data_IF_718797077873
#
_entry.id   IF_718797077873
#
_cell.length_a   1.000
_cell.length_b   1.000
_cell.length_c   1.000
_cell.angle_alpha   90.00
_cell.angle_beta   90.00
_cell.angle_gamma   90.00
#
_symmetry.space_group_name_H-M   'P 1'
#
loop_
_entity.id
_entity.type
_entity.pdbx_description
1 polymer ?
#
# COMPACT_ATOMS: atom_id res chain seq x y z
N UNK A 1 107.87 28.54 20.72
CA UNK A 1 109.07 27.87 21.21
C UNK A 1 108.91 25.91 20.61
N UNK A 2 110.30 25.74 20.02
CA UNK A 2 110.51 24.11 20.05
C UNK A 2 110.39 23.23 20.77
N UNK A 3 109.83 22.12 20.41
CA UNK A 3 110.99 21.14 19.61
C UNK A 3 110.08 19.85 19.38
N UNK A 4 110.76 19.35 18.49
CA UNK A 4 110.69 18.34 16.93
C UNK A 4 111.05 17.41 17.29
N UNK A 5 110.20 16.34 16.69
CA UNK A 5 110.66 14.95 15.77
C UNK A 5 110.86 13.66 17.66
N UNK A 6 110.05 12.69 17.26
CA UNK A 6 110.40 11.73 16.68
C UNK A 6 109.56 10.58 16.16
N UNK A 7 109.40 9.95 14.66
CA UNK A 7 109.18 9.08 14.12
C UNK A 7 109.43 7.82 14.44
N UNK A 8 108.39 7.07 14.62
CA UNK A 8 108.55 5.84 14.45
C UNK A 8 107.46 4.78 14.22
N UNK A 9 108.08 4.73 12.36
CA UNK A 9 107.44 3.84 11.23
C UNK A 9 107.75 2.27 12.37
N UNK A 10 106.37 1.57 12.72
CA UNK A 10 106.34 0.11 12.68
C UNK A 10 105.05 -0.11 12.14
N UNK A 11 105.70 -0.53 10.98
CA UNK A 11 104.80 -1.72 10.33
C UNK A 11 104.90 -2.82 10.27
N UNK A 12 104.11 -3.79 11.37
CA UNK A 12 104.01 -5.18 11.74
C UNK A 12 102.18 -5.91 10.78
N UNK A 13 102.41 -6.36 9.83
CA UNK A 13 101.55 -6.55 9.08
C UNK A 13 101.44 -8.19 9.47
N UNK A 14 100.44 -8.82 10.41
CA UNK A 14 100.07 -10.12 10.28
C UNK A 14 98.73 -10.82 11.01
N UNK A 15 97.80 -10.91 10.50
CA UNK A 15 96.29 -11.28 10.70
C UNK A 15 95.47 -11.20 10.65
N UNK A 16 94.25 -11.25 9.83
CA UNK A 16 93.35 -10.85 10.20
C UNK A 16 92.18 -10.55 11.42
N UNK A 17 92.13 -9.02 11.38
CA UNK A 17 90.40 -8.72 12.58
C UNK A 17 90.23 -8.03 11.36
N UNK A 18 89.12 -8.26 10.49
CA UNK A 18 88.10 -7.37 10.46
C UNK A 18 87.15 -7.43 11.38
N UNK A 19 87.28 -6.27 12.57
CA UNK A 19 86.32 -6.38 13.39
C UNK A 19 85.35 -5.90 12.50
N UNK A 20 84.37 -6.35 12.03
CA UNK A 20 82.83 -5.58 11.43
C UNK A 20 82.05 -5.54 12.41
N UNK A 21 82.60 -4.09 12.50
CA UNK A 21 81.25 -3.32 13.54
C UNK A 21 80.03 -3.62 12.76
N UNK A 22 79.62 -5.07 12.73
CA UNK A 22 77.85 -5.61 13.00
C UNK A 22 77.54 -4.50 14.29
N UNK A 23 77.33 -3.37 13.48
CA UNK A 23 76.24 -2.36 14.77
C UNK A 23 75.46 -3.20 14.65
N UNK A 24 74.54 -3.44 16.11
CA UNK A 24 73.48 -4.38 16.30
C UNK A 24 72.81 -3.38 15.39
N UNK A 25 72.03 -4.32 14.80
CA UNK A 25 70.70 -3.69 13.66
C UNK A 25 69.52 -3.58 14.84
N UNK A 26 68.70 -2.77 15.47
CA UNK A 26 67.81 -2.14 16.30
C UNK A 26 67.36 -3.61 16.13
N UNK A 27 66.82 -4.45 16.85
CA UNK A 27 65.76 -5.87 16.83
C UNK A 27 64.46 -5.03 16.66
N UNK A 28 63.99 -4.88 15.80
CA UNK A 28 62.52 -4.78 15.56
C UNK A 28 61.58 -5.43 15.93
N UNK A 29 60.85 -5.01 17.03
CA UNK A 29 60.15 -5.12 18.21
C UNK A 29 58.58 -5.18 17.58
N UNK A 30 58.40 -6.20 17.56
CA UNK A 30 56.72 -6.27 16.83
C UNK A 30 55.68 -6.70 18.22
N UNK A 31 54.39 -6.46 18.05
CA UNK A 31 53.35 -6.83 18.95
C UNK A 31 52.05 -7.88 18.06
N UNK A 32 51.37 -8.38 18.64
CA UNK A 32 50.65 -9.08 18.11
C UNK A 32 49.15 -8.78 18.58
N UNK A 33 48.44 -8.44 17.30
CA UNK A 33 46.83 -8.28 17.04
C UNK A 33 46.23 -9.60 17.97
N UNK A 34 45.34 -9.49 18.59
CA UNK A 34 44.55 -10.46 20.54
C UNK A 34 43.35 -10.05 19.21
N UNK A 35 42.55 -9.10 19.25
CA UNK A 35 41.58 -9.02 19.12
C UNK A 35 41.14 -7.91 18.16
N UNK A 36 40.39 -8.05 17.25
CA UNK A 36 39.85 -6.44 16.65
C UNK A 36 38.58 -6.56 16.45
N UNK A 37 37.52 -5.20 16.90
CA UNK A 37 36.11 -5.13 17.06
C UNK A 37 35.94 -3.78 15.99
N UNK A 38 35.13 -4.04 15.13
CA UNK A 38 34.70 -2.63 14.51
C UNK A 38 33.82 -1.56 15.04
N UNK A 39 33.88 -0.57 15.29
CA UNK A 39 33.48 0.13 16.00
C UNK A 39 32.24 0.98 14.49
N UNK A 40 31.07 0.39 14.60
CA UNK A 40 29.83 0.90 13.68
C UNK A 40 28.90 2.09 13.93
N UNK A 41 28.07 2.68 13.02
CA UNK A 41 27.61 3.79 13.14
C UNK A 41 26.51 4.08 12.45
N UNK A 42 24.87 4.14 12.81
CA UNK A 42 24.02 3.96 11.90
C UNK A 42 23.84 5.44 10.69
N UNK A 43 24.40 5.23 9.75
CA UNK A 43 24.24 6.55 8.57
C UNK A 43 23.01 6.05 8.05
N UNK A 44 22.13 7.49 7.67
CA UNK A 44 21.03 7.28 7.04
C UNK A 44 21.75 7.77 5.34
N UNK A 45 20.86 6.28 4.58
CA UNK A 45 21.01 6.91 3.39
C UNK A 45 19.82 7.51 2.70
N UNK A 46 20.47 8.51 1.30
CA UNK A 46 19.36 9.37 0.57
C UNK A 46 19.87 9.12 -0.75
N UNK A 47 19.03 9.42 -1.42
CA UNK A 47 19.03 9.53 -2.88
C UNK A 47 18.43 10.97 -3.37
N UNK A 48 18.60 11.47 -4.59
CA UNK A 48 18.03 12.35 -5.03
C UNK A 48 17.06 12.17 -6.21
N UNK A 49 15.86 12.80 -6.09
CA UNK A 49 15.14 12.26 -7.13
C UNK A 49 14.76 12.68 -8.35
N UNK A 50 14.72 11.93 -9.44
CA UNK A 50 15.28 12.68 -10.91
C UNK A 50 13.90 12.37 -11.57
N UNK A 51 13.18 11.48 -11.23
CA UNK A 51 11.91 11.20 -12.26
C UNK A 51 10.79 10.56 -11.00
N UNK A 52 9.00 10.75 -11.28
CA UNK A 52 8.35 10.69 -10.55
C UNK A 52 7.17 9.58 -11.26
N UNK A 53 6.83 8.96 -11.40
CA UNK A 53 5.42 8.64 -12.02
C UNK A 53 4.13 8.13 -10.88
N UNK A 54 3.44 7.98 -11.01
CA UNK A 54 2.12 7.94 -10.68
C UNK A 54 1.61 6.74 -10.58
N UNK A 55 1.13 5.62 -9.54
CA UNK A 55 0.66 4.62 -10.29
C UNK A 55 -0.50 4.72 -9.86
N UNK A 56 -1.54 4.36 -10.78
CA UNK A 56 -3.08 4.51 -10.88
C UNK A 56 -3.48 2.97 -10.94
N UNK A 57 -5.01 3.03 -10.10
CA UNK A 57 -5.34 1.52 -9.76
C UNK A 57 -6.91 2.07 -9.80
N UNK A 58 -7.59 1.38 -10.53
CA UNK A 58 -9.13 1.17 -11.04
C UNK A 58 -9.60 0.70 -10.39
N UNK A 59 -10.47 1.37 -9.09
CA UNK A 59 -11.57 1.12 -8.58
C UNK A 59 -12.80 0.69 -9.03
N UNK A 60 -13.41 0.06 -8.96
CA UNK A 60 -15.00 -0.22 -8.79
C UNK A 60 -15.53 -0.67 -7.67
N UNK A 61 -17.25 0.41 -7.64
CA UNK A 61 -17.62 0.38 -6.69
C UNK A 61 -18.97 0.84 -6.96
N UNK A 62 -19.98 0.29 -6.24
CA UNK A 62 -21.20 0.30 -6.34
C UNK A 62 -21.90 1.74 -6.03
N UNK A 63 -22.54 3.20 -7.02
CA UNK A 63 -23.41 3.94 -6.61
C UNK A 63 -24.50 3.88 -6.60
N UNK A 64 -25.91 4.24 -5.77
CA UNK A 64 -26.78 4.59 -5.82
C UNK A 64 -27.17 5.93 -6.78
N UNK A 65 -27.95 5.88 -7.79
CA UNK A 65 -28.22 7.05 -8.23
C UNK A 65 -30.02 6.85 -8.46
N UNK A 66 -30.76 7.83 -7.58
CA UNK A 66 -31.87 7.81 -7.36
C UNK A 66 -32.71 8.90 -8.86
N UNK A 67 -33.78 8.53 -9.06
CA UNK A 67 -34.02 9.44 -10.63
C UNK A 67 -35.49 9.19 -10.17
N UNK A 68 -36.16 10.81 -10.80
CA UNK A 68 -37.69 10.94 -10.22
C UNK A 68 -38.63 10.36 -11.59
N UNK A 69 -39.49 9.72 -11.43
CA UNK A 69 -39.44 8.70 -12.98
C UNK A 69 -41.00 8.88 -12.76
N UNK A 70 -41.89 9.20 -13.63
CA UNK A 70 -43.15 8.96 -14.03
C UNK A 70 -43.52 7.16 -13.66
N UNK A 71 -44.48 6.90 -12.31
CA UNK A 71 -44.80 5.70 -12.62
C UNK A 71 -46.54 5.25 -12.82
N UNK A 72 -47.36 4.66 -13.55
CA UNK A 72 -48.85 4.75 -13.85
C UNK A 72 -49.31 3.62 -12.77
N UNK A 73 -50.11 4.08 -12.22
CA UNK A 73 -51.29 3.29 -11.34
C UNK A 73 -52.30 3.44 -12.18
N UNK A 74 -52.83 1.65 -11.89
CA UNK A 74 -53.91 1.66 -11.93
C UNK A 74 -55.08 1.58 -11.04
N UNK A 75 -55.90 2.36 -10.69
CA UNK A 75 -56.54 2.73 -9.39
C UNK A 75 -57.84 1.78 -9.75
N UNK A 76 -58.31 0.97 -8.73
CA UNK A 76 -59.40 -0.10 -8.24
C UNK A 76 -60.56 0.33 -8.60
N UNK A 77 -61.56 -0.19 -9.12
CA UNK A 77 -63.19 0.39 -9.30
C UNK A 77 -63.72 0.68 -7.76
N UNK A 78 -64.82 1.98 -7.87
CA UNK A 78 -64.99 2.18 -6.41
C UNK A 78 -66.04 1.33 -6.10
N UNK A 79 -66.85 0.33 -6.97
CA UNK A 79 -67.53 -0.86 -6.80
C UNK A 79 -66.91 -1.67 -7.21
N UNK A 80 -66.02 -2.66 -6.42
CA UNK A 80 -65.49 -3.95 -7.10
C UNK A 80 -66.49 -5.36 -7.11
N UNK A 81 -67.66 -5.07 -6.00
CA UNK A 81 -68.86 -6.28 -6.03
C UNK A 81 -70.00 -5.94 -7.34
N UNK A 82 -69.91 -4.88 -7.62
CA UNK A 82 -70.60 -4.69 -8.99
C UNK A 82 -72.38 -4.68 -8.55
N UNK A 83 -72.48 -4.13 -7.22
CA UNK A 83 -73.81 -3.98 -6.54
C UNK A 83 -74.91 -3.62 -6.97
N UNK A 84 -74.49 -2.06 -7.19
CA UNK A 84 -75.46 -1.08 -7.47
C UNK A 84 -76.13 -1.47 -9.14
N UNK A 85 -75.22 -2.12 -10.05
CA UNK A 85 -75.84 -2.25 -11.31
C UNK A 85 -76.35 -3.61 -10.98
N UNK A 86 -75.86 -4.48 -10.48
CA UNK A 86 -76.70 -5.62 -9.57
C UNK A 86 -78.33 -5.63 -9.23
N UNK A 87 -78.56 -4.81 -8.22
CA UNK A 87 -79.58 -4.43 -7.69
C UNK A 87 -80.33 -3.39 -8.52
N UNK A 88 -80.09 -3.42 -9.29
CA UNK A 88 -81.12 -1.96 -10.58
C UNK A 88 -81.43 -2.60 -11.47
N UNK A 89 -80.81 -3.21 -11.89
CA UNK A 89 -81.15 -4.46 -13.14
C UNK A 89 -82.11 -5.37 -12.60
N UNK A 90 -82.09 -5.87 -11.18
CA UNK A 90 -82.66 -6.85 -10.64
C UNK A 90 -84.08 -6.32 -10.37
N UNK A 91 -83.63 -5.33 -9.72
CA UNK A 91 -85.60 -4.39 -9.47
C UNK A 91 -86.05 -4.10 -10.90
N UNK A 92 -85.48 -3.72 -12.10
CA UNK A 92 -85.98 -3.12 -13.32
C UNK A 92 -86.33 -4.90 -13.81
N UNK A 93 -85.74 -5.38 -14.11
CA UNK A 93 -86.16 -6.64 -14.64
C UNK A 93 -86.78 -7.16 -14.08
N UNK A 94 -86.70 -7.55 -12.87
CA UNK A 94 -88.02 -8.22 -12.10
C UNK A 94 -89.26 -7.17 -11.96
N UNK A 95 -89.44 -6.13 -11.85
CA UNK A 95 -90.85 -5.18 -12.28
C UNK A 95 -91.20 -5.38 -13.54
N UNK A 96 -90.36 -5.55 -14.73
CA UNK A 96 -90.88 -6.21 -16.10
C UNK A 96 -91.67 -7.42 -16.13
N UNK A 97 -90.50 -8.27 -15.48
CA UNK A 97 -90.99 -9.95 -15.50
C UNK A 97 -92.14 -9.80 -14.78
N UNK A 98 -92.32 -8.83 -13.47
CA UNK A 98 -93.90 -9.16 -13.05
C UNK A 98 -95.65 -8.56 -14.06
N UNK A 99 -95.28 -8.01 -15.24
CA UNK A 99 -95.75 -7.70 -16.15
C UNK A 99 -96.36 -8.40 -16.80
N UNK A 100 -95.63 -9.70 -17.48
CA UNK A 100 -95.53 -10.56 -18.11
C UNK A 100 -96.08 -11.68 -17.87
N UNK A 101 -97.22 -11.61 -17.64
CA UNK A 101 -98.54 -13.47 -17.76
C UNK A 101 -98.86 -13.26 -16.19
N UNK A 102 -100.17 -14.30 -16.39
CA UNK A 102 -101.06 -14.63 -15.33
C UNK A 102 -100.64 -15.66 -14.04
N UNK A 103 -101.07 -15.96 -12.78
CA UNK A 103 -101.12 -16.30 -12.15
C UNK A 103 -99.72 -17.18 -11.96
N UNK A 104 -99.18 -18.23 -11.47
CA UNK A 104 -97.96 -18.66 -11.06
C UNK A 104 -96.95 -18.43 -11.95
N UNK A 105 -97.41 -18.41 -13.47
CA UNK A 105 -96.00 -17.90 -15.12
C UNK A 105 -95.73 -16.50 -14.44
N UNK A 106 -95.89 -15.75 -13.18
CA UNK A 106 -95.74 -14.30 -13.20
C UNK A 106 -94.79 -14.28 -11.80
N UNK A 107 -94.80 -15.19 -11.39
CA UNK A 107 -93.71 -15.39 -10.25
C UNK A 107 -92.26 -15.88 -10.76
N UNK A 108 -92.46 -17.10 -12.02
CA UNK A 108 -91.59 -16.94 -12.88
C UNK A 108 -90.81 -16.18 -13.20
N UNK A 109 -91.43 -15.68 -14.30
CA UNK A 109 -90.78 -14.58 -14.85
C UNK A 109 -90.06 -13.38 -14.22
N UNK A 110 -91.17 -12.89 -12.89
CA UNK A 110 -90.64 -12.15 -12.47
C UNK A 110 -89.15 -12.21 -11.81
N UNK A 111 -88.86 -13.89 -10.76
CA UNK A 111 -87.26 -14.30 -10.81
C UNK A 111 -86.14 -14.73 -12.00
N UNK A 112 -86.64 -14.57 -13.13
CA UNK A 112 -85.96 -15.01 -14.37
C UNK A 112 -85.85 -13.62 -14.44
N UNK A 113 -86.70 -12.49 -14.67
CA UNK A 113 -86.40 -11.09 -15.06
C UNK A 113 -85.74 -10.61 -14.04
N UNK A 114 -85.75 -10.84 -12.71
CA UNK A 114 -84.91 -10.20 -11.62
C UNK A 114 -83.23 -10.65 -12.12
N UNK A 115 -82.88 -12.43 -12.29
CA UNK A 115 -81.80 -12.75 -12.19
C UNK A 115 -81.15 -12.39 -13.29
N UNK A 116 -82.08 -12.45 -14.59
CA UNK A 116 -81.15 -11.93 -16.02
C UNK A 116 -80.95 -10.40 -16.30
N UNK A 117 -81.46 -8.96 -15.38
CA UNK A 117 -81.12 -7.85 -15.20
C UNK A 117 -80.22 -7.53 -14.23
N UNK A 118 -80.26 -8.78 -12.81
CA UNK A 118 -78.78 -8.53 -12.50
C UNK A 118 -77.97 -9.09 -13.29
N UNK A 119 -77.76 -9.63 -14.10
CA UNK A 119 -76.77 -10.42 -14.74
C UNK A 119 -75.74 -9.73 -15.57
N UNK A 120 -77.19 -8.57 -16.49
CA UNK A 120 -76.78 -7.74 -17.84
C UNK A 120 -76.20 -6.44 -17.33
N UNK A 121 -76.72 -6.05 -15.45
CA UNK A 121 -76.64 -5.10 -15.20
C UNK A 121 -74.63 -5.05 -15.02
N UNK A 122 -74.73 -6.28 -14.05
CA UNK A 122 -73.26 -6.57 -13.34
C UNK A 122 -72.21 -6.59 -14.47
N UNK A 123 -72.65 -6.91 -15.75
CA UNK A 123 -71.47 -7.02 -16.79
C UNK A 123 -71.61 -5.42 -18.02
N UNK A 124 -72.87 -4.59 -17.82
CA UNK A 124 -72.46 -3.36 -18.18
C UNK A 124 -71.76 -2.94 -16.87
N UNK A 125 -72.11 -2.86 -15.79
CA UNK A 125 -71.43 -2.02 -14.82
C UNK A 125 -69.68 -2.51 -14.91
N UNK A 126 -69.45 -3.80 -15.50
CA UNK A 126 -67.92 -3.94 -15.32
C UNK A 126 -67.41 -3.76 -16.25
N UNK A 127 -67.90 -3.59 -17.91
CA UNK A 127 -67.17 -3.13 -18.74
C UNK A 127 -66.94 -1.38 -18.71
N UNK A 128 -67.99 -0.61 -18.22
CA UNK A 128 -67.87 0.49 -17.72
C UNK A 128 -66.94 0.44 -16.80
N UNK A 129 -66.42 0.13 -15.95
CA UNK A 129 -65.69 0.40 -14.56
C UNK A 129 -64.06 0.12 -15.37
N UNK A 130 -64.35 -0.96 -16.38
CA UNK A 130 -63.15 -0.98 -17.31
C UNK A 130 -62.70 -0.24 -18.24
N UNK A 131 -63.57 0.21 -19.07
CA UNK A 131 -62.99 1.39 -20.11
C UNK A 131 -62.96 2.63 -19.39
N UNK A 132 -63.33 2.75 -17.83
CA UNK A 132 -62.91 4.43 -17.17
C UNK A 132 -62.33 4.25 -16.02
N UNK A 133 -60.99 2.95 -16.50
CA UNK A 133 -60.21 2.51 -15.46
C UNK A 133 -59.42 4.12 -15.49
N UNK A 134 -58.92 4.94 -14.23
CA UNK A 134 -58.09 5.87 -14.28
C UNK A 134 -56.74 5.58 -14.24
N UNK A 135 -55.59 5.63 -14.88
CA UNK A 135 -54.51 5.71 -14.92
C UNK A 135 -53.81 6.70 -14.53
N UNK A 136 -53.83 6.75 -13.53
CA UNK A 136 -53.13 7.85 -12.61
C UNK A 136 -51.73 7.90 -12.57
N UNK A 137 -50.75 9.24 -12.91
CA UNK A 137 -49.20 9.11 -13.43
C UNK A 137 -49.12 9.50 -11.90
N UNK A 138 -47.92 9.02 -11.12
CA UNK A 138 -47.45 9.48 -9.81
C UNK A 138 -45.86 9.84 -9.83
N UNK A 139 -45.33 11.17 -9.44
CA UNK A 139 -43.81 10.71 -10.20
C UNK A 139 -43.29 10.20 -8.51
N UNK A 140 -42.56 8.85 -9.02
CA UNK A 140 -41.62 8.51 -7.64
C UNK A 140 -39.97 8.46 -8.14
N UNK A 141 -39.47 8.33 -6.79
CA UNK A 141 -37.95 7.97 -7.18
C UNK A 141 -37.81 6.88 -6.98
N UNK A 142 -37.10 6.73 -8.13
CA UNK A 142 -36.62 5.61 -8.85
C UNK A 142 -34.95 5.03 -8.65
N UNK A 143 -34.46 4.32 -7.49
CA UNK A 143 -33.02 4.26 -7.31
C UNK A 143 -32.56 2.85 -7.87
N UNK A 144 -31.69 3.34 -9.18
CA UNK A 144 -30.63 2.27 -9.60
C UNK A 144 -29.18 1.70 -9.14
N UNK A 145 -28.54 1.17 -8.76
CA UNK A 145 -27.19 0.80 -8.18
C UNK A 145 -26.67 0.28 -9.65
N UNK A 146 -25.79 1.32 -9.82
CA UNK A 146 -24.39 1.15 -10.88
C UNK A 146 -23.29 0.96 -10.53
N UNK A 147 -22.21 0.54 -11.49
CA UNK A 147 -21.12 0.01 -10.83
C UNK A 147 -20.20 1.34 -11.58
N UNK A 148 -20.07 2.32 -10.50
CA UNK A 148 -18.78 3.45 -11.15
C UNK A 148 -17.21 2.95 -10.87
N UNK A 149 -16.79 3.44 -11.77
CA UNK A 149 -15.24 2.84 -12.09
C UNK A 149 -14.15 4.14 -11.43
N UNK A 150 -13.27 4.07 -10.80
CA UNK A 150 -12.26 5.48 -11.02
C UNK A 150 -10.87 4.80 -10.48
N UNK A 151 -10.37 5.98 -11.06
CA UNK A 151 -9.27 5.46 -10.90
C UNK A 151 -8.46 6.28 -9.82
N UNK A 152 -7.62 6.09 -8.84
CA UNK A 152 -7.23 6.68 -7.70
C UNK A 152 -5.77 6.09 -7.77
N UNK A 153 -4.80 7.07 -7.89
CA UNK A 153 -3.43 7.08 -7.17
C UNK A 153 -3.05 6.05 -6.07
N UNK A 154 -2.60 5.21 -6.29
CA UNK A 154 -2.25 4.06 -5.16
C UNK A 154 -0.92 3.91 -4.65
N UNK A 155 -0.06 4.65 -5.68
CA UNK A 155 1.44 5.05 -4.94
C UNK A 155 2.43 5.84 -6.37
N UNK A 156 3.65 5.92 -6.62
CA UNK A 156 4.37 6.30 -7.00
C UNK A 156 5.56 5.72 -7.26
N UNK A 157 6.92 5.05 -8.80
CA UNK A 157 7.48 4.66 -8.79
C UNK A 157 8.96 5.77 -9.06
N UNK A 158 9.21 5.89 -7.64
CA UNK A 158 10.42 6.82 -7.73
C UNK A 158 11.44 6.08 -8.74
N UNK A 159 12.21 7.32 -9.65
CA UNK A 159 13.78 6.94 -9.96
C UNK A 159 14.42 8.14 -9.21
N UNK A 160 15.69 7.56 -8.73
CA UNK A 160 16.63 8.57 -7.90
C UNK A 160 17.83 7.73 -8.13
N UNK A 161 19.21 8.86 -8.26
CA UNK A 161 20.23 9.11 -7.79
C UNK A 161 20.83 8.98 -6.46
N UNK A 162 21.82 8.14 -6.26
CA UNK A 162 22.52 7.91 -5.02
C UNK A 162 24.10 7.10 -5.39
N UNK A 163 25.23 7.57 -4.81
CA UNK A 163 26.62 7.10 -4.61
C UNK A 163 26.76 7.01 -6.47
N UNK A 164 25.97 7.69 -7.38
CA UNK A 164 26.67 7.64 -8.62
C UNK A 164 25.66 6.80 -9.35
N UNK A 165 24.94 5.99 -8.88
CA UNK A 165 24.00 5.01 -9.36
C UNK A 165 22.52 5.39 -9.80
N UNK A 166 21.73 5.22 -10.00
CA UNK A 166 20.35 5.60 -10.66
C UNK A 166 19.44 3.69 -10.30
N UNK A 167 18.82 4.00 -9.17
CA UNK A 167 17.68 3.21 -8.45
C UNK A 167 15.99 3.48 -9.06
N UNK A 168 15.33 2.40 -8.58
CA UNK A 168 14.16 2.36 -8.38
C UNK A 168 13.44 2.66 -6.84
N UNK A 169 12.42 2.94 -6.72
CA UNK A 169 11.26 3.03 -5.17
C UNK A 169 10.43 3.29 -5.25
N UNK A 170 9.27 2.06 -4.75
CA UNK A 170 7.85 2.67 -4.77
C UNK A 170 7.63 2.77 -3.62
N UNK A 171 6.63 4.35 -3.35
CA UNK A 171 6.36 4.42 -2.39
C UNK A 171 4.82 5.18 -2.34
N UNK A 172 4.05 5.09 -1.09
CA UNK A 172 2.62 5.11 -1.34
C UNK A 172 2.30 6.67 -1.38
N UNK A 173 3.64 7.70 -0.66
CA UNK A 173 3.44 9.28 -0.71
C UNK A 173 3.85 9.63 -2.12
N UNK A 174 3.46 10.62 -2.63
CA UNK A 174 4.61 11.72 -3.55
C UNK A 174 5.49 12.07 -2.56
N UNK A 175 6.90 11.35 -3.49
CA UNK A 175 8.40 11.77 -2.74
C UNK A 175 8.73 13.42 -3.18
N UNK A 176 9.36 14.12 -2.05
CA UNK A 176 10.22 15.39 -2.78
C UNK A 176 11.04 15.01 -3.41
N UNK A 177 12.18 16.39 -3.19
CA UNK A 177 13.13 16.20 -3.94
C UNK A 177 14.30 15.22 -3.44
N UNK A 178 14.08 14.51 -2.73
CA UNK A 178 15.00 13.47 -1.72
C UNK A 178 14.13 12.56 -1.38
N UNK A 179 14.61 11.50 -1.37
CA UNK A 179 14.20 10.20 -0.70
C UNK A 179 14.65 9.41 0.08
N UNK A 180 14.64 9.24 1.46
CA UNK A 180 15.05 8.22 2.19
C UNK A 180 15.72 6.58 1.37
N UNK A 181 16.21 6.55 1.76
CA UNK A 181 16.93 4.87 0.90
C UNK A 181 16.96 3.91 2.65
N UNK A 182 16.61 4.63 3.55
CA UNK A 182 17.07 3.64 4.82
C UNK A 182 18.09 3.92 5.99
N UNK A 183 18.57 2.96 6.16
CA UNK A 183 19.83 3.37 7.28
C UNK A 183 20.57 2.16 7.28
N UNK A 184 21.88 2.28 7.14
CA UNK A 184 23.43 1.40 6.92
C UNK A 184 24.06 1.26 8.24
N UNK A 185 24.63 0.46 8.69
CA UNK A 185 25.97 0.48 9.35
C UNK A 185 27.10 0.46 8.72
N UNK A 186 27.80 1.35 8.92
CA UNK A 186 29.51 1.76 8.49
C UNK A 186 30.34 1.94 9.75
N UNK A 187 31.27 1.19 9.03
CA UNK A 187 32.57 1.32 10.22
C UNK A 187 32.89 2.38 10.21
N UNK A 188 33.54 2.81 11.14
CA UNK A 188 34.04 4.08 11.42
C UNK A 188 35.53 4.27 12.21
N UNK A 189 35.51 3.35 12.59
CA UNK A 189 36.73 2.70 12.97
C UNK A 189 37.04 1.29 13.60
N UNK A 190 38.33 0.70 14.33
CA UNK A 190 38.15 -0.71 15.48
C UNK A 190 38.81 -0.68 16.67
N UNK A 191 38.15 -1.05 17.45
CA UNK A 191 38.49 -1.33 18.54
C UNK A 191 40.03 -2.37 18.95
N UNK A 192 41.21 -2.15 18.56
CA UNK A 192 42.83 -2.81 18.36
C UNK A 192 43.05 -3.38 19.91
N UNK A 193 43.17 -4.82 19.77
CA UNK A 193 43.75 -5.31 20.93
C UNK A 193 44.73 -5.63 20.71
N UNK A 194 46.11 -5.38 21.40
CA UNK A 194 47.61 -5.93 21.15
C UNK A 194 48.24 -6.97 21.98
N UNK A 195 48.74 -7.54 22.06
CA UNK A 195 49.74 -8.26 23.07
C UNK A 195 51.46 -7.50 22.81
N UNK A 196 52.09 -7.22 23.84
CA UNK A 196 53.35 -6.71 23.31
C UNK A 196 54.22 -7.06 24.76
N UNK A 197 55.27 -8.21 24.76
CA UNK A 197 55.75 -8.86 25.57
C UNK A 197 54.33 -9.63 26.56
N UNK A 198 54.50 -9.35 27.78
CA UNK A 198 53.27 -9.46 28.75
C UNK A 198 52.43 -8.43 28.90
N UNK A 199 52.40 -7.71 28.12
CA UNK A 199 51.03 -6.50 28.22
C UNK A 199 50.34 -6.58 27.33
N UNK A 200 49.19 -6.46 27.61
CA UNK A 200 47.53 -6.46 26.65
C UNK A 200 47.18 -4.73 26.75
N UNK A 201 46.86 -4.26 25.64
CA UNK A 201 46.55 -2.99 25.46
C UNK A 201 45.63 -2.77 24.53
N UNK A 202 44.48 -2.14 24.17
CA UNK A 202 43.67 -1.98 23.76
C UNK A 202 43.60 -0.38 22.94
N UNK A 203 43.89 -0.08 21.56
CA UNK A 203 43.92 0.82 20.99
C UNK A 203 43.02 1.40 19.75
N UNK A 204 42.27 2.60 19.82
CA UNK A 204 41.54 3.16 18.67
C UNK A 204 42.40 3.08 17.43
N UNK A 205 41.82 2.17 16.19
CA UNK A 205 42.45 2.54 15.00
C UNK A 205 41.43 3.36 13.87
N UNK A 206 41.45 4.14 12.70
CA UNK A 206 40.36 4.56 12.14
C UNK A 206 40.86 3.37 10.91
N UNK A 207 41.31 2.56 10.09
CA UNK A 207 41.76 2.16 9.10
C UNK A 207 41.77 0.57 10.09
N UNK A 208 40.99 -0.48 9.07
CA UNK A 208 41.56 -1.60 9.44
C UNK A 208 43.18 -2.60 9.83
N UNK A 209 43.24 -2.61 10.87
CA UNK A 209 45.12 -3.46 11.61
C UNK A 209 45.07 -4.60 10.71
N UNK A 210 44.28 -5.32 10.29
CA UNK A 210 44.52 -6.57 10.01
C UNK A 210 44.06 -8.03 10.81
N UNK A 211 44.13 -9.07 10.68
CA UNK A 211 43.89 -9.98 11.46
C UNK A 211 44.17 -10.10 12.92
N UNK A 212 43.44 -10.70 13.30
CA UNK A 212 44.32 -11.42 15.19
C UNK A 212 45.84 -12.33 14.85
N UNK A 213 46.47 -12.37 15.26
CA UNK A 213 47.64 -12.71 15.02
C UNK A 213 48.60 -12.12 14.26
N UNK A 214 47.93 -11.56 13.36
CA UNK A 214 49.08 -9.93 12.76
C UNK A 214 50.25 -9.60 13.60
N UNK A 215 51.24 -9.33 13.29
CA UNK A 215 52.41 -8.38 13.89
C UNK A 215 52.80 -7.32 13.34
N UNK A 216 52.65 -6.45 14.34
CA UNK A 216 52.84 -4.81 13.75
C UNK A 216 53.78 -4.33 14.51
N UNK A 217 54.47 -3.71 13.66
CA UNK A 217 56.15 -3.05 14.50
C UNK A 217 55.70 -2.02 15.34
N UNK A 218 56.87 -2.03 16.48
CA UNK A 218 56.76 -1.52 17.46
C UNK A 218 57.87 0.33 17.66
N UNK A 219 57.54 0.92 17.21
CA UNK A 219 58.65 2.08 17.23
C UNK A 219 58.57 2.92 18.35
N UNK A 220 59.56 3.04 18.95
CA UNK A 220 59.84 4.21 20.36
C UNK A 220 58.52 3.91 21.31
N UNK A 221 58.73 2.42 21.19
CA UNK A 221 57.71 1.91 22.29
C UNK A 221 56.25 1.75 22.21
N UNK A 222 55.56 2.60 21.03
CA UNK A 222 54.36 2.83 20.38
C UNK A 222 54.16 1.76 19.36
N UNK A 223 53.09 1.16 19.37
CA UNK A 223 52.49 0.11 18.38
C UNK A 223 51.98 0.77 16.86
N UNK A 224 52.45 0.81 15.90
CA UNK A 224 52.27 1.40 14.66
C UNK A 224 51.40 0.34 14.39
N UNK A 225 50.27 0.69 13.85
CA UNK A 225 49.28 0.71 13.30
C UNK A 225 49.40 0.97 11.50
N UNK A 226 49.40 0.46 10.92
CA UNK A 226 49.77 1.36 9.94
C UNK A 226 48.85 1.63 8.98
N UNK A 227 48.70 2.97 8.15
CA UNK A 227 47.85 3.57 7.57
C UNK A 227 48.08 2.61 6.06
N UNK A 228 47.43 1.34 6.17
CA UNK A 228 47.11 0.84 4.53
C UNK A 228 46.49 1.85 3.48
N UNK A 229 47.40 2.05 2.38
CA UNK A 229 47.10 3.03 1.35
C UNK A 229 46.43 1.88 -0.03
#
# INVERSE_FOLDING_TARGET
>A
MNKTLVTAIAAAVVGGAAVAAYQALPEREYAEIVAVEPLTEMVRLSGQVIDVRPITETQSGPREVCEERPVEYTEQPKDPNRIAGTAIGAVVGGLIGNQIGGGSGKKIATVAGAAGGAYAGRKIQGNRQEANAETVTRMETVCETITETREEIVGYDVTYQADGQTGTRRTSKQPGATISLGQREQVIGYDVTYRFRDQVATVRSETDPGAPGTRVPVEDGVVKLEHGG
#
